data_IF_738222791710
#
_entry.id   IF_738222791710
#
_cell.length_a   1.000
_cell.length_b   1.000
_cell.length_c   1.000
_cell.angle_alpha   90.00
_cell.angle_beta   90.00
_cell.angle_gamma   90.00
#
_symmetry.space_group_name_H-M   'P 1'
#
loop_
_entity.id
_entity.type
_entity.pdbx_description
1 polymer ?
#
# COMPACT_ATOMS: atom_id res chain seq x y z
N UNK A 1 17.31 -20.58 14.90
CA UNK A 1 18.00 -19.39 14.53
C UNK A 1 17.04 -18.87 13.64
N UNK A 2 16.30 -18.50 13.05
CA UNK A 2 15.68 -18.07 11.25
C UNK A 2 16.41 -17.57 11.24
N UNK A 3 16.87 -17.61 9.99
CA UNK A 3 18.05 -17.03 9.02
C UNK A 3 16.86 -15.87 8.50
N UNK A 4 17.07 -14.45 9.38
CA UNK A 4 16.31 -13.38 8.44
C UNK A 4 17.07 -13.52 6.99
N UNK A 5 16.66 -13.73 5.93
CA UNK A 5 16.23 -13.93 4.68
C UNK A 5 16.70 -12.23 4.42
N UNK A 6 17.17 -11.59 3.74
CA UNK A 6 17.94 -10.32 3.73
C UNK A 6 16.44 -9.67 2.54
N UNK A 7 15.56 -8.78 2.69
CA UNK A 7 15.02 -7.83 2.43
C UNK A 7 15.31 -7.33 1.01
N UNK A 8 14.50 -7.74 -0.31
CA UNK A 8 14.86 -8.11 -1.02
C UNK A 8 14.68 -6.08 -1.39
N UNK A 9 15.78 -5.82 -2.71
CA UNK A 9 16.32 -4.65 -2.83
C UNK A 9 15.72 -4.35 -4.12
N UNK A 10 14.23 -4.77 -4.79
CA UNK A 10 13.77 -4.46 -6.01
C UNK A 10 12.32 -4.98 -5.86
N UNK A 11 11.86 -3.94 -6.49
CA UNK A 11 9.81 -4.39 -6.25
C UNK A 11 9.75 -5.64 -6.92
N UNK A 12 10.32 -6.38 -7.87
CA UNK A 12 9.75 -7.94 -7.91
C UNK A 12 10.17 -8.68 -7.39
N UNK A 13 11.49 -8.75 -6.64
CA UNK A 13 12.09 -9.30 -5.45
C UNK A 13 10.86 -9.40 -4.15
N UNK A 14 10.33 -7.83 -4.21
CA UNK A 14 9.13 -7.73 -3.00
C UNK A 14 8.16 -9.08 -3.07
N UNK A 15 7.46 -8.53 -4.44
CA UNK A 15 6.54 -9.34 -5.26
C UNK A 15 6.36 -10.84 -5.17
N UNK A 16 7.52 -11.22 -5.43
CA UNK A 16 8.16 -12.64 -5.67
C UNK A 16 8.19 -13.26 -4.28
N UNK A 17 8.35 -12.64 -3.02
CA UNK A 17 8.70 -13.17 -1.90
C UNK A 17 6.74 -13.28 -1.22
N UNK A 18 6.35 -11.88 -1.16
CA UNK A 18 5.03 -12.08 -0.68
C UNK A 18 3.98 -12.78 -1.24
N UNK A 19 4.08 -13.19 -2.75
CA UNK A 19 3.78 -14.42 -3.45
C UNK A 19 3.84 -16.10 -2.67
N UNK A 20 5.50 -15.82 -2.40
CA UNK A 20 5.84 -17.04 -1.81
C UNK A 20 4.98 -17.46 -0.36
N UNK A 21 4.95 -16.63 -0.11
CA UNK A 21 4.99 -16.81 1.57
C UNK A 21 3.13 -16.85 2.29
N UNK A 22 2.07 -16.38 0.95
CA UNK A 22 1.18 -15.94 1.76
C UNK A 22 0.19 -16.65 0.66
N UNK A 23 0.59 -16.38 -0.90
CA UNK A 23 -0.34 -16.62 -1.87
C UNK A 23 -1.26 -15.52 -2.28
N UNK A 24 -2.72 -16.14 -2.73
CA UNK A 24 -3.53 -15.41 -2.95
C UNK A 24 -3.96 -15.52 -1.67
N UNK A 25 -4.21 -15.70 -0.72
CA UNK A 25 -5.11 -16.25 0.82
C UNK A 25 -5.90 -14.94 0.92
N UNK A 26 -7.17 -15.31 1.18
CA UNK A 26 -8.23 -13.57 2.06
C UNK A 26 -8.25 -14.42 3.23
N UNK A 27 -7.78 -13.56 4.27
CA UNK A 27 -7.99 -14.16 5.53
C UNK A 27 -8.73 -12.59 5.96
N UNK A 28 -9.73 -12.66 6.51
CA UNK A 28 -11.01 -11.72 7.01
C UNK A 28 -10.09 -11.32 8.55
N UNK A 29 -10.48 -10.07 8.90
CA UNK A 29 -10.75 -9.17 10.51
C UNK A 29 -9.33 -8.20 10.06
N UNK A 30 -9.38 -7.04 10.83
CA UNK A 30 -8.36 -5.91 11.17
C UNK A 30 -7.60 -5.97 12.17
N UNK A 31 -7.22 -7.34 12.48
CA UNK A 31 -6.64 -7.06 13.82
C UNK A 31 -4.91 -6.98 13.64
N UNK A 32 -4.78 -7.89 12.80
CA UNK A 32 -3.24 -8.18 11.65
C UNK A 32 -2.78 -7.00 11.71
N UNK A 33 -3.56 -6.07 10.37
CA UNK A 33 -2.95 -5.21 10.25
C UNK A 33 -2.82 -3.80 10.89
N UNK A 34 -4.08 -3.90 11.95
CA UNK A 34 -4.17 -3.08 12.74
C UNK A 34 -3.09 -3.30 14.06
N UNK A 35 -2.77 -3.86 14.09
CA UNK A 35 -1.35 -4.51 15.17
C UNK A 35 0.30 -4.26 14.67
N UNK A 36 -0.01 -3.65 12.94
CA UNK A 36 1.05 -3.60 12.50
C UNK A 36 1.09 -2.37 12.24
N UNK A 37 0.13 -1.68 11.82
CA UNK A 37 -0.06 -0.48 11.67
C UNK A 37 0.54 0.35 13.07
N UNK A 38 0.02 -0.04 14.01
CA UNK A 38 0.29 0.79 15.20
C UNK A 38 1.99 0.41 15.84
N UNK A 39 2.82 -0.24 15.13
CA UNK A 39 3.92 -0.11 15.38
C UNK A 39 4.79 0.07 14.23
N UNK A 40 4.20 0.99 13.18
CA UNK A 40 4.80 1.45 11.99
C UNK A 40 4.66 3.10 12.50
N UNK A 41 6.17 3.57 12.09
CA UNK A 41 5.80 5.42 12.53
C UNK A 41 4.97 6.40 11.22
N UNK A 42 4.06 5.65 10.37
CA UNK A 42 3.14 6.64 9.69
C UNK A 42 2.28 6.93 10.01
N UNK A 43 1.96 7.97 10.34
CA UNK A 43 1.27 8.42 11.03
C UNK A 43 0.90 9.87 9.70
N UNK A 44 -0.51 10.26 9.45
CA UNK A 44 -1.32 11.24 8.43
C UNK A 44 -2.27 11.75 8.95
N UNK A 45 -2.55 12.81 8.68
CA UNK A 45 -3.80 13.54 8.95
C UNK A 45 -4.37 14.12 7.48
N UNK A 46 -4.14 13.16 6.60
CA UNK A 46 -4.85 13.06 5.23
C UNK A 46 -6.12 12.93 5.55
N UNK A 47 -7.44 13.75 5.22
CA UNK A 47 -9.07 12.82 5.05
C UNK A 47 -8.80 11.91 3.86
N UNK A 48 -9.15 10.44 4.48
CA UNK A 48 -9.40 8.94 4.05
C UNK A 48 -11.06 9.26 3.36
N UNK A 49 -10.91 9.16 2.09
CA UNK A 49 -12.20 9.10 1.65
C UNK A 49 -11.89 7.36 0.78
N UNK A 50 -13.26 6.66 1.64
CA UNK A 50 -13.25 5.39 1.22
C UNK A 50 -14.11 5.06 0.23
N UNK A 51 -13.61 4.45 -1.23
CA UNK A 51 -14.50 3.81 -2.13
C UNK A 51 -14.82 2.61 -1.83
N UNK A 52 -16.72 2.13 -2.08
CA UNK A 52 -17.16 0.89 -1.58
C UNK A 52 -17.47 0.57 -3.34
N UNK A 53 -18.19 -0.83 -3.16
CA UNK A 53 -19.10 -1.09 -4.45
C UNK A 53 -18.62 -2.23 -4.81
N UNK A 54 -20.14 -2.60 -5.97
CA UNK A 54 -19.55 -4.12 -6.95
C UNK A 54 -18.94 -3.58 -7.93
N UNK A 55 -18.87 -2.34 -8.54
CA UNK A 55 -18.48 -1.97 -10.29
C UNK A 55 -18.11 -0.74 -9.86
N UNK A 56 -17.64 0.02 -10.91
CA UNK A 56 -17.43 1.24 -10.80
C UNK A 56 -16.24 2.06 -9.81
N UNK A 57 -15.85 1.49 -8.82
CA UNK A 57 -14.88 1.39 -7.92
C UNK A 57 -13.20 2.67 -8.57
N UNK A 58 -13.02 1.75 -9.22
CA UNK A 58 -11.31 2.38 -9.99
C UNK A 58 -12.16 3.78 -10.88
N UNK A 59 -13.23 3.96 -11.58
CA UNK A 59 -13.80 4.54 -12.56
C UNK A 59 -14.27 5.84 -11.06
N UNK A 60 -14.60 5.97 -10.17
CA UNK A 60 -14.94 7.06 -9.44
C UNK A 60 -13.80 7.41 -8.50
N UNK A 61 -12.46 6.36 -8.03
CA UNK A 61 -11.66 6.79 -7.40
C UNK A 61 -10.75 7.79 -8.63
N UNK A 62 -10.65 7.62 -9.65
CA UNK A 62 -9.91 8.55 -10.87
C UNK A 62 -10.49 9.83 -10.97
N UNK A 63 -12.00 9.59 -10.75
CA UNK A 63 -12.92 11.03 -10.91
C UNK A 63 -12.33 11.34 -9.84
N UNK A 64 -12.46 11.17 -8.23
CA UNK A 64 -12.05 12.25 -7.49
C UNK A 64 -10.83 12.73 -6.91
N UNK A 65 -10.00 11.65 -7.64
CA UNK A 65 -8.62 12.37 -7.80
C UNK A 65 -8.27 12.86 -8.47
N UNK A 66 -9.07 13.22 -10.17
CA UNK A 66 -8.83 14.47 -10.75
C UNK A 66 -9.35 15.34 -10.58
N UNK A 67 -10.72 15.64 -9.61
CA UNK A 67 -11.33 16.59 -9.02
C UNK A 67 -9.93 17.36 -7.78
N UNK A 68 -9.59 16.84 -6.91
CA UNK A 68 -9.10 17.42 -6.14
C UNK A 68 -7.93 17.56 -6.09
N UNK A 69 -7.08 17.28 -7.39
CA UNK A 69 -6.03 17.43 -8.13
C UNK A 69 -6.51 19.01 -8.96
N UNK A 70 -7.19 19.31 -9.51
CA UNK A 70 -7.97 20.56 -10.09
C UNK A 70 -8.02 21.21 -9.38
N UNK A 71 -8.45 21.16 -7.82
CA UNK A 71 -8.46 21.93 -6.72
C UNK A 71 -7.38 22.70 -6.14
N UNK A 72 -6.41 21.79 -6.14
CA UNK A 72 -5.09 22.31 -6.17
C UNK A 72 -4.67 21.39 -4.62
N UNK A 73 -5.17 20.39 -4.22
CA UNK A 73 -4.76 19.22 -3.48
C UNK A 73 -4.04 18.26 -3.52
N UNK A 74 -3.26 17.57 -2.66
CA UNK A 74 -2.17 16.75 -2.43
C UNK A 74 -3.12 15.63 -2.52
N UNK A 75 -3.21 14.62 -3.36
CA UNK A 75 -3.57 13.55 -3.43
C UNK A 75 -3.15 12.08 -3.21
N UNK A 76 -3.20 10.80 -2.62
CA UNK A 76 -2.82 9.78 -2.70
C UNK A 76 -3.89 8.86 -2.62
N UNK A 77 -4.02 8.06 -3.72
CA UNK A 77 -5.19 6.93 -4.27
C UNK A 77 -4.29 5.77 -4.57
N UNK A 78 -5.27 5.13 -3.70
CA UNK A 78 -4.71 3.39 -3.41
C UNK A 78 -5.97 2.67 -4.00
N UNK A 79 -5.76 1.92 -5.37
CA UNK A 79 -6.44 1.25 -5.77
C UNK A 79 -6.35 -0.01 -6.34
N UNK A 80 -7.01 -1.32 -6.38
CA UNK A 80 -6.69 -2.73 -6.79
C UNK A 80 -7.84 -3.57 -7.71
N UNK A 81 -7.39 -4.29 -8.77
CA UNK A 81 -6.51 -4.74 -8.50
C UNK A 81 -5.19 -3.87 -10.05
N UNK A 82 -4.15 -4.20 -9.86
CA UNK A 82 -3.45 -3.37 -11.16
C UNK A 82 -3.46 -3.94 -12.86
N UNK A 83 -3.49 -3.29 -13.76
CA UNK A 83 -3.89 -4.18 -15.16
C UNK A 83 -2.37 -4.65 -15.42
N UNK A 84 -1.03 -3.83 -15.15
CA UNK A 84 0.31 -4.28 -16.12
C UNK A 84 1.15 -3.97 -15.12
N UNK A 85 1.63 -3.14 -14.01
CA UNK A 85 2.49 -2.70 -12.98
C UNK A 85 1.56 -2.69 -11.26
N UNK A 86 2.57 -3.42 -10.68
CA UNK A 86 2.13 -3.13 -9.46
C UNK A 86 1.76 -1.65 -8.54
N UNK A 87 2.49 -0.37 -9.45
CA UNK A 87 2.66 0.64 -9.06
C UNK A 87 1.84 1.62 -9.37
N UNK A 88 0.89 0.85 -10.44
CA UNK A 88 -0.61 1.68 -10.47
C UNK A 88 -1.55 1.38 -9.03
N UNK A 89 -1.33 0.44 -8.34
CA UNK A 89 -2.09 0.29 -7.33
C UNK A 89 -1.98 1.94 -5.98
N UNK A 90 -0.47 2.28 -6.63
CA UNK A 90 -0.14 3.36 -5.29
C UNK A 90 -0.14 4.46 -5.64
N UNK A 91 -0.84 6.19 -6.15
CA UNK A 91 -0.35 6.87 -7.17
C UNK A 91 -0.51 8.61 -5.82
N UNK A 92 0.32 8.91 -6.24
CA UNK A 92 0.76 10.55 -5.69
C UNK A 92 0.70 11.59 -6.65
N UNK A 93 0.00 12.43 -6.64
CA UNK A 93 -0.18 13.35 -7.28
C UNK A 93 -0.74 13.41 -8.75
N UNK A 94 -1.58 12.17 -9.18
CA UNK A 94 -1.97 11.81 -10.16
C UNK A 94 -0.62 10.83 -11.29
N UNK A 95 0.11 10.58 -9.98
CA UNK A 95 1.18 9.73 -10.86
C UNK A 95 1.78 8.29 -10.21
N UNK A 96 1.51 7.36 -10.83
CA UNK A 96 2.02 6.07 -10.68
C UNK A 96 3.69 6.09 -9.00
N UNK A 97 3.52 5.75 -8.10
CA UNK A 97 4.60 5.67 -6.90
C UNK A 97 5.86 5.04 -8.03
N UNK A 98 6.51 5.06 -7.68
CA UNK A 98 8.45 4.82 -8.32
C UNK A 98 8.30 3.38 -7.62
N UNK A 99 9.11 2.54 -8.07
CA UNK A 99 9.83 1.43 -7.22
C UNK A 99 10.30 1.50 -6.20
N UNK A 100 11.28 2.77 -6.05
CA UNK A 100 12.41 2.93 -4.50
C UNK A 100 11.13 3.39 -3.77
N UNK A 101 10.20 4.39 -4.30
CA UNK A 101 9.14 4.47 -2.63
C UNK A 101 8.26 3.04 -2.40
N UNK A 102 7.74 2.48 -3.02
CA UNK A 102 7.17 1.14 -2.93
C UNK A 102 8.12 -0.02 -2.16
N UNK A 103 9.70 -0.04 -2.52
CA UNK A 103 10.27 -0.69 -1.90
C UNK A 103 10.42 -0.53 -0.53
N UNK A 104 10.81 0.98 -0.23
CA UNK A 104 10.83 1.25 0.89
C UNK A 104 9.41 1.04 1.84
N UNK A 105 8.31 1.26 1.18
CA UNK A 105 6.85 1.05 1.95
C UNK A 105 7.09 -0.69 2.61
N UNK A 106 7.65 -1.65 1.63
CA UNK A 106 7.51 -3.03 1.52
C UNK A 106 8.31 -2.96 2.79
N UNK A 107 9.81 -2.33 3.15
CA UNK A 107 10.81 -2.44 4.66
C UNK A 107 10.33 -2.49 5.29
N UNK A 108 9.56 -1.43 5.30
CA UNK A 108 9.14 -1.03 6.79
C UNK A 108 7.81 -1.35 7.46
N UNK A 109 7.21 -2.14 6.48
CA UNK A 109 6.05 -3.05 6.63
C UNK A 109 7.02 -4.10 7.55
N UNK A 110 8.13 -4.84 6.63
CA UNK A 110 8.61 -5.84 7.03
C UNK A 110 9.35 -5.43 8.80
N UNK A 111 9.95 -4.47 8.68
CA UNK A 111 10.37 -4.14 10.35
C UNK A 111 9.03 -3.96 10.93
N UNK A 112 8.35 -3.72 10.30
CA UNK A 112 7.15 -3.27 11.64
C UNK A 112 6.13 -4.51 12.21
N UNK A 113 6.15 -5.91 11.21
CA UNK A 113 5.43 -6.75 10.92
C UNK A 113 5.79 -7.58 12.21
N UNK A 114 7.19 -7.83 12.98
CA UNK A 114 7.80 -9.10 13.10
C UNK A 114 7.30 -10.33 13.25
N UNK A 115 6.73 -10.91 14.04
CA UNK A 115 6.08 -12.66 14.19
C UNK A 115 4.63 -12.01 13.16
N UNK A 116 4.18 -11.32 12.97
CA UNK A 116 2.80 -10.95 12.51
C UNK A 116 2.89 -11.85 11.16
N UNK A 117 2.02 -13.14 10.70
CA UNK A 117 1.87 -13.05 9.44
C UNK A 117 0.77 -11.73 8.74
N UNK A 118 0.99 -11.36 7.32
CA UNK A 118 0.15 -10.66 7.00
C UNK A 118 0.30 -11.14 5.95
N UNK A 119 -1.21 -11.46 4.83
CA UNK A 119 -1.20 -11.60 4.04
C UNK A 119 -0.46 -10.28 2.66
N UNK A 120 -0.57 -11.09 1.36
CA UNK A 120 -0.05 -10.50 0.04
C UNK A 120 -0.68 -8.71 0.18
N UNK A 121 -1.81 -9.00 0.56
CA UNK A 121 -2.95 -7.48 -0.01
C UNK A 121 -2.36 -6.84 1.68
N UNK A 122 -2.89 -7.45 2.74
CA UNK A 122 -2.57 -6.49 4.05
C UNK A 122 -1.22 -5.73 3.91
N UNK A 123 -0.24 -6.34 3.56
CA UNK A 123 1.39 -5.91 3.51
C UNK A 123 1.24 -5.04 2.27
N UNK A 124 0.78 -5.34 1.25
CA UNK A 124 0.87 -4.27 0.19
C UNK A 124 -0.38 -2.63 0.91
N UNK A 125 -0.98 -3.15 1.02
CA UNK A 125 -1.98 -2.02 1.28
C UNK A 125 -1.38 -1.15 2.76
N UNK A 126 -0.73 -1.38 4.09
CA UNK A 126 0.57 -1.08 4.42
C UNK A 126 1.77 -0.16 3.74
N UNK A 127 1.95 -0.91 3.42
CA UNK A 127 3.15 -0.50 2.48
C UNK A 127 3.02 0.70 1.25
N UNK A 128 1.33 0.91 1.16
CA UNK A 128 1.11 2.26 0.44
C UNK A 128 0.45 2.97 1.34
N UNK A 129 -0.24 2.92 2.51
CA UNK A 129 -0.01 3.76 4.10
C UNK A 129 1.11 4.54 4.03
N UNK A 130 2.37 3.51 3.88
CA UNK A 130 4.03 4.62 4.59
C UNK A 130 3.64 5.36 3.44
N UNK A 131 3.83 4.79 1.79
CA UNK A 131 4.05 5.75 0.86
C UNK A 131 3.50 7.23 1.39
N UNK A 132 1.89 7.04 1.47
CA UNK A 132 1.13 8.04 1.88
C UNK A 132 1.68 8.99 2.61
N UNK A 133 2.02 8.16 3.89
CA UNK A 133 2.75 8.78 4.94
C UNK A 133 3.85 10.13 4.69
N UNK A 134 4.65 9.33 4.44
CA UNK A 134 6.09 9.93 3.22
C UNK A 134 5.77 11.26 2.32
N UNK A 135 4.54 10.99 1.28
CA UNK A 135 4.22 11.93 0.73
C UNK A 135 3.35 12.74 1.13
N UNK A 136 2.59 12.86 2.22
CA UNK A 136 1.88 14.07 2.85
C UNK A 136 0.90 14.79 2.01
N UNK A 137 -0.51 13.44 1.08
CA UNK A 137 -1.77 14.49 0.75
C UNK A 137 -2.33 14.93 2.25
N UNK A 138 -3.02 15.96 1.71
CA UNK A 138 -4.05 16.35 2.17
C UNK A 138 -5.23 15.72 2.75
#
# INVERSE_FOLDING_TARGET
>A
MAEQAASPASLDGWLALLEQRHGQRVELGLERVAAVRARMQAESDAVVITVGGTNGKGSCCAMLEGILLASGYRVGCYTSPHLLRYNERVRIDGRDADDAALVAGFAAVEAARGDTALTYFEHGTLAAWQVFAAARPD
#
